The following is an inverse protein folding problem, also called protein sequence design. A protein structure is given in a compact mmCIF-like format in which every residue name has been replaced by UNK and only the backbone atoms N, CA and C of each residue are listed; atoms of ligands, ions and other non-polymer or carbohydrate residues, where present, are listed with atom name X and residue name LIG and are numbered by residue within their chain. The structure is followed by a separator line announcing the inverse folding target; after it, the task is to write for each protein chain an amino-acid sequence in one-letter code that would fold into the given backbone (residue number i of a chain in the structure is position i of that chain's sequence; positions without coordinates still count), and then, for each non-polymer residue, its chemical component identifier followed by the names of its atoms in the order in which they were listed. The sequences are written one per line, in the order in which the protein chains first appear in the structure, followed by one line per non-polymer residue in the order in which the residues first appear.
data_IF_605622114967
#
_entry.id   IF_605622114967
#
_cell.length_a   1.000
_cell.length_b   1.000
_cell.length_c   1.000
_cell.angle_alpha   90.00
_cell.angle_beta   90.00
_cell.angle_gamma   90.00
#
_symmetry.space_group_name_H-M   'P 1'
#
loop_
_entity.id
_entity.type
_entity.pdbx_description
1 polymer ?
#
# COMPACT_ATOMS: atom_id res chain seq x y z
N UNK A 1 -22.70 -23.25 45.01
CA UNK A 1 -22.85 -23.52 43.62
C UNK A 1 -21.62 -22.98 43.16
N UNK A 2 -20.53 -23.19 42.49
CA UNK A 2 -19.26 -22.70 41.68
C UNK A 2 -20.44 -22.10 40.27
N UNK A 3 -20.20 -21.16 40.21
CA UNK A 3 -20.63 -20.34 38.89
C UNK A 3 -20.13 -20.30 37.62
N UNK A 4 -20.21 -21.40 36.73
CA UNK A 4 -19.21 -21.06 35.40
C UNK A 4 -19.08 -20.11 34.61
N UNK A 5 -18.34 -19.40 34.65
CA UNK A 5 -17.88 -18.06 33.70
C UNK A 5 -17.75 -18.97 32.52
N UNK A 6 -18.54 -18.28 31.28
CA UNK A 6 -18.70 -18.64 30.35
C UNK A 6 -17.38 -17.37 29.33
N UNK A 7 -16.28 -18.09 29.23
CA UNK A 7 -15.33 -17.57 28.61
C UNK A 7 -15.14 -17.11 27.24
N UNK A 8 -16.39 -17.24 26.62
CA UNK A 8 -16.38 -17.12 24.99
C UNK A 8 -16.17 -15.87 24.14
N UNK A 9 -15.70 -14.76 25.23
CA UNK A 9 -15.41 -13.52 24.39
C UNK A 9 -13.94 -13.10 24.66
N UNK A 10 -13.01 -14.17 24.36
CA UNK A 10 -11.45 -13.93 24.44
C UNK A 10 -11.46 -12.82 22.99
N UNK A 11 -10.51 -11.59 22.87
CA UNK A 11 -10.52 -11.49 21.61
C UNK A 11 -9.63 -11.87 20.57
N UNK A 12 -9.86 -12.23 19.61
CA UNK A 12 -8.55 -12.93 18.83
C UNK A 12 -7.46 -11.81 19.08
N UNK A 13 -6.39 -12.71 18.44
CA UNK A 13 -5.20 -12.43 18.48
C UNK A 13 -4.38 -12.58 16.93
N UNK A 14 -4.08 -11.23 16.66
CA UNK A 14 -3.08 -11.45 15.42
C UNK A 14 -1.44 -11.23 15.67
N UNK A 15 -0.88 -12.42 14.49
CA UNK A 15 0.64 -12.01 14.73
C UNK A 15 1.40 -11.64 13.93
N UNK A 16 2.82 -11.60 13.32
CA UNK A 16 3.44 -10.89 12.43
C UNK A 16 3.06 -11.74 11.00
N UNK A 17 2.58 -13.19 11.14
CA UNK A 17 2.10 -13.14 9.72
C UNK A 17 0.67 -12.22 9.63
N UNK A 18 0.10 -12.47 9.86
CA UNK A 18 -1.30 -11.55 9.99
C UNK A 18 -0.79 -9.81 9.61
N UNK A 19 0.10 -9.88 9.83
CA UNK A 19 0.96 -8.13 9.57
C UNK A 19 1.45 -8.20 8.38
N UNK A 20 2.21 -9.36 7.62
CA UNK A 20 2.86 -9.74 6.79
C UNK A 20 1.88 -9.61 5.41
N UNK A 21 0.92 -10.30 5.59
CA UNK A 21 -0.30 -10.03 4.82
C UNK A 21 -1.21 -9.22 4.04
N UNK A 22 -1.06 -8.29 5.41
CA UNK A 22 -2.03 -7.12 5.06
C UNK A 22 -1.31 -5.78 4.55
N UNK A 23 0.25 -6.02 5.04
CA UNK A 23 1.07 -4.94 4.76
C UNK A 23 1.38 -5.43 3.04
N UNK A 24 1.73 -6.58 2.66
CA UNK A 24 2.41 -6.70 1.33
C UNK A 24 0.67 -6.87 0.63
N UNK A 25 -0.55 -6.85 0.49
CA UNK A 25 -1.41 -6.45 0.14
C UNK A 25 -1.39 -5.02 -0.21
N UNK A 26 -1.67 -4.06 1.01
CA UNK A 26 -0.85 -2.59 0.87
C UNK A 26 0.18 -2.50 -0.14
N UNK A 27 0.64 -3.10 -0.14
CA UNK A 27 2.24 -2.65 -0.54
C UNK A 27 1.70 -2.77 -2.30
N UNK A 28 1.37 -4.06 -2.72
CA UNK A 28 0.55 -4.28 -4.21
C UNK A 28 -0.24 -3.09 -4.35
N UNK A 29 -0.80 -2.78 -3.57
CA UNK A 29 -2.15 -1.57 -4.39
C UNK A 29 -1.04 -0.65 -4.64
N UNK A 30 -0.20 -0.24 -3.62
CA UNK A 30 0.46 1.47 -4.27
C UNK A 30 1.48 0.81 -5.26
N UNK A 31 1.77 0.11 -5.47
CA UNK A 31 2.76 -0.64 -6.56
C UNK A 31 1.36 -0.39 -7.87
N UNK A 32 0.38 -0.91 -7.94
CA UNK A 32 -0.86 -0.66 -9.16
C UNK A 32 -0.82 0.65 -8.96
N UNK A 33 -1.48 1.07 -8.32
CA UNK A 33 -1.52 2.66 -8.08
C UNK A 33 -0.48 3.40 -8.80
N UNK A 34 0.84 3.07 -8.83
CA UNK A 34 2.20 3.99 -9.20
C UNK A 34 2.27 3.58 -10.66
N UNK A 35 1.53 2.25 -11.16
CA UNK A 35 1.52 1.92 -13.00
C UNK A 35 0.37 2.56 -13.39
N UNK A 36 -0.99 2.72 -12.81
CA UNK A 36 -1.52 3.96 -13.34
C UNK A 36 -1.22 5.33 -13.42
N UNK A 37 -0.73 5.79 -12.85
CA UNK A 37 -0.45 7.11 -12.39
C UNK A 37 0.48 7.33 -13.63
N UNK A 38 1.62 6.34 -13.76
CA UNK A 38 2.57 6.11 -14.79
C UNK A 38 1.62 6.61 -16.22
N UNK A 39 0.69 5.57 -16.31
CA UNK A 39 -0.09 5.36 -17.58
C UNK A 39 -1.20 7.54 -17.90
N UNK A 40 -1.64 7.29 -16.75
CA UNK A 40 -2.59 8.43 -16.96
C UNK A 40 -1.32 9.69 -17.34
N UNK A 41 0.06 10.08 -16.63
CA UNK A 41 0.53 11.06 -16.90
C UNK A 41 1.03 10.86 -18.47
N UNK A 42 1.26 9.34 -19.07
CA UNK A 42 1.66 9.41 -20.50
C UNK A 42 0.54 9.61 -20.96
N UNK A 43 -0.81 9.62 -21.14
CA UNK A 43 -2.20 9.52 -21.89
C UNK A 43 -1.95 11.26 -21.73
N UNK A 44 -2.07 11.85 -20.89
CA UNK A 44 -1.99 13.47 -20.55
C UNK A 44 -1.10 14.27 -21.65
N UNK A 45 0.24 13.72 -21.77
CA UNK A 45 1.09 14.20 -22.39
C UNK A 45 1.08 14.24 -23.89
N UNK A 46 0.21 12.68 -24.38
CA UNK A 46 -0.41 12.79 -25.84
C UNK A 46 -1.55 13.71 -26.15
N UNK A 47 -2.51 13.76 -25.05
CA UNK A 47 -3.95 14.92 -25.19
C UNK A 47 -3.24 15.88 -25.29
N UNK A 48 -2.28 16.72 -24.83
CA UNK A 48 -1.64 17.57 -24.49
C UNK A 48 -1.17 17.81 -26.44
N UNK A 49 -0.34 17.10 -26.62
CA UNK A 49 0.19 17.22 -27.98
C UNK A 49 -0.98 16.87 -29.37
N UNK A 50 -1.73 16.56 -29.18
CA UNK A 50 -3.50 16.18 -29.91
C UNK A 50 -3.85 17.07 -30.10
N UNK A 51 -4.34 18.19 -28.67
CA UNK A 51 -4.57 19.14 -28.52
C UNK A 51 -4.19 20.82 -29.31
N UNK A 52 -2.79 20.47 -29.73
CA UNK A 52 -2.09 21.65 -30.03
C UNK A 52 -1.59 22.62 -29.00
N UNK A 53 -1.22 22.01 -27.68
CA UNK A 53 -1.52 23.26 -26.35
C UNK A 53 -2.32 23.62 -26.39
N UNK A 54 -3.53 23.44 -26.95
CA UNK A 54 -4.43 24.20 -26.18
C UNK A 54 -5.06 24.42 -24.72
N UNK A 55 -5.31 25.56 -23.50
CA UNK A 55 -5.82 25.01 -22.02
C UNK A 55 -4.07 24.92 -21.42
N UNK A 56 -3.10 25.09 -21.76
CA UNK A 56 -1.74 25.13 -21.02
C UNK A 56 -2.10 25.09 -19.48
N UNK A 57 -2.67 25.98 -18.74
CA UNK A 57 -3.55 26.23 -17.25
C UNK A 57 -3.92 24.96 -17.16
N UNK A 58 -4.86 24.19 -17.53
CA UNK A 58 -5.65 22.92 -17.26
C UNK A 58 -4.89 22.13 -17.15
N UNK A 59 -3.83 21.79 -17.92
CA UNK A 59 -3.11 20.99 -18.30
C UNK A 59 -2.05 20.83 -17.05
N UNK A 60 -1.15 22.20 -16.89
CA UNK A 60 -0.29 22.22 -15.86
C UNK A 60 -1.31 21.99 -14.28
N UNK A 61 -2.40 22.72 -13.96
CA UNK A 61 -3.46 22.12 -13.01
C UNK A 61 -3.11 20.85 -12.44
N UNK A 62 -3.69 19.96 -14.06
CA UNK A 62 -3.54 18.55 -14.00
C UNK A 62 -2.43 17.62 -13.39
N UNK A 63 -1.52 18.27 -14.34
CA UNK A 63 -0.08 17.66 -14.08
C UNK A 63 0.52 17.65 -12.61
N UNK A 64 0.46 18.96 -11.77
CA UNK A 64 0.33 19.12 -10.59
C UNK A 64 -0.23 18.31 -9.39
N UNK A 65 -1.08 17.58 -9.74
CA UNK A 65 -2.10 16.68 -8.63
C UNK A 65 -1.69 15.71 -9.13
N UNK A 66 -1.81 14.72 -10.49
CA UNK A 66 -1.28 13.74 -10.69
C UNK A 66 0.31 13.19 -10.09
N UNK A 67 1.14 14.08 -10.53
CA UNK A 67 2.33 14.55 -9.64
C UNK A 67 2.58 14.09 -8.47
N UNK A 68 1.67 14.72 -7.26
CA UNK A 68 1.12 14.47 -5.95
C UNK A 68 0.77 13.59 -5.88
N UNK A 69 -0.35 12.95 -6.09
CA UNK A 69 -0.25 11.20 -6.38
C UNK A 69 0.35 10.08 -6.11
N UNK A 70 1.04 10.68 -7.26
CA UNK A 70 2.44 9.47 -7.38
C UNK A 70 3.45 9.63 -6.40
N UNK A 71 3.60 11.08 -5.59
CA UNK A 71 4.78 11.32 -4.77
C UNK A 71 3.82 10.33 -3.49
N UNK A 72 2.72 10.40 -3.42
CA UNK A 72 1.71 9.64 -2.20
C UNK A 72 2.08 8.28 -2.51
N UNK A 73 1.59 8.16 -4.07
CA UNK A 73 1.89 6.52 -3.72
C UNK A 73 3.19 5.61 -3.86
N UNK A 74 4.50 6.18 -4.15
CA UNK A 74 5.41 5.81 -3.81
C UNK A 74 6.07 6.14 -2.57
N UNK A 75 5.77 6.65 -1.89
CA UNK A 75 6.40 7.29 -0.06
C UNK A 75 5.57 5.76 0.36
N UNK A 76 4.30 5.95 -0.06
CA UNK A 76 3.60 5.03 0.45
C UNK A 76 3.82 3.31 -0.04
N UNK A 77 4.49 3.02 -0.60
CA UNK A 77 4.87 1.98 -1.32
C UNK A 77 5.90 1.75 -0.66
N UNK A 78 6.97 2.69 -0.27
CA UNK A 78 8.13 2.56 0.22
C UNK A 78 7.83 1.95 1.61
N UNK A 79 7.07 2.57 2.62
CA UNK A 79 6.66 2.48 3.91
C UNK A 79 5.91 1.06 4.00
N UNK A 80 5.25 0.49 3.16
CA UNK A 80 4.65 -0.97 2.85
C UNK A 80 5.29 -1.86 2.68
N UNK A 81 6.82 -1.78 2.07
CA UNK A 81 7.81 -2.58 1.52
C UNK A 81 8.67 -2.70 2.56
N UNK A 82 8.79 -2.02 3.39
CA UNK A 82 9.71 -2.00 4.50
C UNK A 82 8.84 -2.56 5.86
N UNK A 83 7.92 -2.49 6.15
CA UNK A 83 6.50 -2.73 7.04
C UNK A 83 6.60 -4.82 6.78
N UNK A 84 6.36 -4.78 5.34
CA UNK A 84 6.09 -6.41 5.13
C UNK A 84 7.71 -7.00 5.32
N UNK A 85 8.56 -6.43 4.72
CA UNK A 85 10.10 -6.96 5.13
C UNK A 85 10.36 -7.08 6.67
N UNK A 86 10.17 -6.20 7.23
CA UNK A 86 10.42 -6.23 8.73
C UNK A 86 9.20 -7.52 9.69
N UNK A 87 8.11 -7.48 9.22
CA UNK A 87 7.07 -8.35 9.85
C UNK A 87 7.73 -9.59 9.41
N UNK A 88 7.83 -9.92 7.78
CA UNK A 88 8.43 -11.12 7.55
C UNK A 88 9.56 -11.92 8.44
N UNK A 89 10.36 -11.43 8.20
CA UNK A 89 11.61 -11.53 9.58
C UNK A 89 11.31 -11.84 10.72
N UNK A 90 10.12 -11.35 11.37
CA UNK A 90 10.05 -11.95 12.76
C UNK A 90 8.72 -12.67 12.34
N UNK A 91 8.08 -13.04 11.97
CA UNK A 91 7.28 -14.20 11.57
C UNK A 91 8.43 -15.49 11.46
N UNK A 92 8.87 -15.04 10.86
CA UNK A 92 10.24 -15.95 10.13
C UNK A 92 11.62 -16.54 11.87
N UNK A 93 11.77 -15.70 12.35
CA UNK A 93 12.36 -15.71 13.50
C UNK A 93 11.24 -16.42 14.91
N UNK A 94 9.96 -16.07 15.02
CA UNK A 94 8.96 -17.25 15.94
C UNK A 94 8.89 -18.39 15.30
N UNK A 95 8.81 -18.44 14.10
CA UNK A 95 8.66 -20.24 13.33
C UNK A 95 9.55 -20.86 13.93
N UNK A 96 11.04 -20.08 13.81
CA UNK A 96 12.30 -21.03 14.11
C UNK A 96 12.64 -21.02 15.80
N UNK A 97 11.48 -20.32 16.72
CA UNK A 97 11.91 -20.17 17.92
C UNK A 97 10.54 -21.50 18.56
N UNK A 98 9.69 -21.75 17.62
CA UNK A 98 8.94 -22.81 17.77
C UNK A 98 9.12 -23.67 17.41
N UNK A 99 10.19 -24.16 16.46
CA UNK A 99 10.33 -25.35 16.42
C UNK A 99 11.93 -26.01 16.90
N UNK A 100 12.36 -25.37 18.14
CA UNK A 100 13.55 -25.58 19.04
C UNK A 100 13.02 -26.03 20.20
#
# INVERSE_FOLDING_TARGET
MPTQINSKNTPKTYDAGDMVDAYSLAECDMQWMSVAITDIKKRLKDIKKETGHQNIIGFHALENIVDMYQYIAENRLSHYSNETEAYEAEWKADKKAVTL
#
